data_IF_952550448987
#
_entry.id   IF_952550448987
#
_cell.length_a   1.000
_cell.length_b   1.000
_cell.length_c   1.000
_cell.angle_alpha   90.00
_cell.angle_beta   90.00
_cell.angle_gamma   90.00
#
_symmetry.space_group_name_H-M   'P 1'
#
loop_
_entity.id
_entity.type
_entity.pdbx_description
1 polymer ?
#
# COMPACT_ATOMS: atom_id res chain seq x y z
N UNK A 1 -0.20 -34.21 34.80
CA UNK A 1 0.05 -32.56 34.65
C UNK A 1 1.09 -32.22 34.12
N UNK A 2 2.08 -32.16 33.31
CA UNK A 2 2.94 -32.26 32.44
C UNK A 2 2.56 -32.30 30.99
N UNK A 3 1.75 -33.39 30.80
CA UNK A 3 1.29 -33.67 29.29
C UNK A 3 0.24 -32.75 28.78
N UNK A 4 -0.74 -32.25 30.05
CA UNK A 4 -1.87 -31.27 29.74
C UNK A 4 -0.99 -29.92 29.78
N UNK A 5 -0.41 -29.60 30.96
CA UNK A 5 0.70 -28.03 30.15
C UNK A 5 1.30 -28.43 28.89
N UNK A 6 1.78 -29.15 28.23
CA UNK A 6 2.28 -29.06 27.03
C UNK A 6 1.75 -29.04 25.70
N UNK A 7 0.86 -30.02 26.11
CA UNK A 7 -0.38 -29.56 25.06
C UNK A 7 -1.15 -27.96 25.09
N UNK A 8 -1.26 -27.22 26.14
CA UNK A 8 -1.93 -26.12 26.33
C UNK A 8 -0.75 -24.84 25.80
N UNK A 9 0.25 -25.57 25.85
CA UNK A 9 1.96 -24.61 25.35
C UNK A 9 1.61 -24.67 23.90
N UNK A 10 1.53 -26.06 22.91
CA UNK A 10 1.22 -26.40 21.96
C UNK A 10 0.00 -25.38 21.12
N UNK A 11 -0.74 -25.75 22.23
CA UNK A 11 -2.21 -24.95 21.43
C UNK A 11 -2.21 -23.45 21.30
N UNK A 12 -1.57 -22.65 22.39
CA UNK A 12 -1.23 -21.44 22.37
C UNK A 12 -0.06 -20.76 21.47
N UNK A 13 1.02 -21.44 21.07
CA UNK A 13 1.71 -21.54 19.69
C UNK A 13 1.10 -21.60 18.96
N UNK A 14 0.31 -22.18 18.49
CA UNK A 14 -0.37 -22.60 16.81
C UNK A 14 -1.33 -21.27 16.81
N UNK A 15 -2.33 -20.84 17.94
CA UNK A 15 -3.38 -19.90 18.28
C UNK A 15 -2.65 -18.68 17.80
N UNK A 16 -1.21 -18.22 17.92
CA UNK A 16 -0.63 -17.03 17.55
C UNK A 16 -0.18 -16.45 16.68
N UNK A 17 -0.41 -17.13 15.73
CA UNK A 17 -0.47 -17.10 14.22
C UNK A 17 -1.33 -15.33 13.46
N UNK A 18 -0.43 -14.40 13.98
CA UNK A 18 -0.84 -13.38 13.67
C UNK A 18 -0.75 -12.85 12.17
N UNK A 19 -1.67 -13.15 11.61
CA UNK A 19 -1.44 -12.55 10.02
C UNK A 19 -1.47 -10.76 10.01
N UNK A 20 -0.24 -10.17 9.65
CA UNK A 20 -0.12 -8.90 9.89
C UNK A 20 -0.18 -8.09 8.34
N UNK A 21 -1.30 -9.36 7.14
CA UNK A 21 -1.20 -8.56 6.07
C UNK A 21 -2.93 -8.91 5.52
N UNK A 22 -3.32 -8.31 4.53
CA UNK A 22 -4.86 -8.26 4.56
C UNK A 22 -5.58 -9.81 4.21
N UNK A 23 -6.47 -9.86 4.73
CA UNK A 23 -7.24 -10.90 4.83
C UNK A 23 -7.32 -11.30 3.41
N UNK A 24 -7.47 -12.90 2.87
CA UNK A 24 -7.96 -13.33 1.74
C UNK A 24 -9.77 -13.01 1.85
N UNK A 25 -9.84 -13.04 0.61
CA UNK A 25 -11.01 -12.54 0.18
C UNK A 25 -11.81 -13.91 0.37
N UNK A 26 -12.80 -14.04 0.67
CA UNK A 26 -14.24 -15.28 0.48
C UNK A 26 -15.23 -15.59 -0.30
N UNK A 27 -15.01 -14.31 -1.14
CA UNK A 27 -15.90 -14.55 -2.66
C UNK A 27 -15.05 -13.44 -3.61
N UNK A 28 -15.58 -13.62 -5.06
CA UNK A 28 -15.40 -12.74 -6.13
C UNK A 28 -14.86 -11.87 -5.59
N UNK A 29 -16.00 -11.09 -5.23
CA UNK A 29 -15.99 -9.04 -4.67
C UNK A 29 -16.45 -9.00 -3.57
N UNK A 30 -16.33 -7.83 -2.83
CA UNK A 30 -16.49 -7.11 -1.59
C UNK A 30 -16.89 -6.13 -1.93
N UNK A 31 -17.14 -4.74 -2.55
CA UNK A 31 -17.61 -3.61 -2.95
C UNK A 31 -17.68 -2.74 -1.53
N UNK A 32 -16.85 -2.23 -1.58
CA UNK A 32 -16.96 -1.42 0.04
C UNK A 32 -18.58 -0.56 -0.43
N UNK A 33 -18.98 -0.62 0.42
CA UNK A 33 -20.53 0.06 0.88
C UNK A 33 -20.02 1.59 1.74
N UNK A 34 -20.33 2.61 0.85
CA UNK A 34 -19.54 4.07 1.18
C UNK A 34 -21.15 4.57 2.31
N UNK A 35 -22.26 4.11 2.43
CA UNK A 35 -22.88 4.70 3.32
C UNK A 35 -23.04 3.30 4.42
N UNK A 36 -22.81 2.63 4.84
CA UNK A 36 -22.43 1.97 6.08
C UNK A 36 -21.97 2.69 7.23
N UNK A 37 -22.77 2.96 8.03
CA UNK A 37 -21.90 3.34 9.45
C UNK A 37 -21.28 1.94 10.40
N UNK A 38 -21.00 0.80 9.99
CA UNK A 38 -20.89 0.01 10.71
C UNK A 38 -18.96 0.04 10.36
N UNK A 39 -18.77 -0.05 11.26
CA UNK A 39 -17.22 -0.27 11.53
C UNK A 39 -16.58 -2.06 12.01
N UNK A 40 -16.00 -2.24 10.71
CA UNK A 40 -15.08 -3.84 10.96
C UNK A 40 -13.58 -3.58 10.62
N UNK A 41 -13.16 -4.59 10.62
CA UNK A 41 -11.44 -4.84 9.94
C UNK A 41 -11.85 -4.53 8.42
N UNK A 42 -11.25 -3.33 7.39
CA UNK A 42 -11.48 -3.10 6.34
C UNK A 42 -13.03 -2.61 6.26
N UNK A 43 -13.92 -2.80 5.23
CA UNK A 43 -14.98 -2.20 5.16
C UNK A 43 -16.42 -3.25 5.16
N UNK A 44 -17.29 -2.86 5.78
CA UNK A 44 -18.55 -3.67 5.00
C UNK A 44 -19.05 -3.42 3.34
N UNK A 45 -19.34 -4.64 2.98
CA UNK A 45 -19.74 -4.80 1.46
C UNK A 45 -21.56 -4.47 1.39
N UNK A 46 -21.46 -3.62 0.13
CA UNK A 46 -22.61 -3.55 -0.54
C UNK A 46 -23.38 -5.03 -0.82
N UNK A 47 -24.43 -5.01 -1.13
CA UNK A 47 -25.25 -6.75 -2.01
C UNK A 47 -25.02 -6.62 -3.48
N UNK A 48 -23.66 -7.66 -3.54
CA UNK A 48 -23.16 -7.93 -4.88
C UNK A 48 -24.40 -7.80 -6.02
N UNK A 49 -25.41 -8.34 -5.98
CA UNK A 49 -26.63 -7.81 -7.15
C UNK A 49 -26.21 -6.25 -7.84
N UNK A 50 -26.68 -5.61 -6.88
CA UNK A 50 -26.35 -3.85 -6.88
C UNK A 50 -24.81 -3.26 -7.29
N UNK A 51 -23.45 -4.35 -7.64
CA UNK A 51 -22.59 -3.76 -7.94
C UNK A 51 -22.56 -3.37 -9.60
N UNK A 52 -22.04 -2.45 -10.11
CA UNK A 52 -21.57 -2.52 -11.24
C UNK A 52 -20.33 -2.24 -11.67
N UNK A 53 -19.82 -2.02 -12.94
CA UNK A 53 -18.64 -1.78 -13.78
C UNK A 53 -17.53 -0.13 -12.94
N UNK A 54 -18.59 0.33 -12.47
CA UNK A 54 -18.11 1.39 -11.93
C UNK A 54 -17.74 1.99 -10.73
N UNK A 55 -18.31 0.33 -10.07
CA UNK A 55 -17.51 0.32 -8.49
C UNK A 55 -15.78 -0.63 -8.94
N UNK A 56 -15.77 -0.63 -10.10
CA UNK A 56 -14.27 -1.11 -10.32
C UNK A 56 -13.35 -0.22 -10.96
N UNK A 57 -13.89 0.45 -11.34
CA UNK A 57 -13.55 2.27 -11.96
C UNK A 57 -12.71 3.71 -11.53
N UNK A 58 -11.85 3.78 -11.24
CA UNK A 58 -11.63 5.46 -11.06
C UNK A 58 -11.16 5.91 -12.52
N UNK A 59 -11.55 6.76 -12.62
CA UNK A 59 -10.65 7.62 -13.82
C UNK A 59 -9.86 8.91 -12.91
N UNK A 60 -9.29 9.37 -14.16
CA UNK A 60 -8.58 10.63 -13.76
C UNK A 60 -6.91 10.57 -12.95
N UNK A 61 -6.34 9.12 -13.14
CA UNK A 61 -5.23 8.77 -12.79
C UNK A 61 -4.06 9.22 -14.07
N UNK A 62 -4.60 9.64 -15.27
CA UNK A 62 -3.63 10.48 -16.43
C UNK A 62 -3.34 11.61 -16.06
N UNK A 63 -4.25 12.73 -15.27
CA UNK A 63 -3.88 14.03 -15.12
C UNK A 63 -2.68 14.01 -13.74
N UNK A 64 -1.61 14.61 -14.19
CA UNK A 64 -0.63 14.87 -13.03
C UNK A 64 -1.11 15.96 -12.02
N UNK A 65 -1.14 15.96 -10.69
CA UNK A 65 -0.74 16.02 -9.34
C UNK A 65 -0.24 17.69 -9.32
N UNK A 66 -0.94 18.29 -8.52
CA UNK A 66 -0.15 19.85 -8.27
C UNK A 66 1.39 19.70 -7.87
N UNK A 67 2.64 19.90 -8.24
CA UNK A 67 3.84 19.79 -7.53
C UNK A 67 4.42 21.42 -7.07
N UNK A 68 2.94 21.88 -7.81
CA UNK A 68 3.82 23.62 -7.02
C UNK A 68 3.49 23.98 -5.29
N UNK A 69 4.42 23.10 -5.03
CA UNK A 69 3.97 23.20 -3.27
C UNK A 69 5.50 22.85 -2.50
N UNK A 70 5.08 22.82 -1.26
CA UNK A 70 6.91 22.76 -0.18
C UNK A 70 7.54 21.87 -0.48
N UNK A 71 7.25 20.85 -0.89
CA UNK A 71 8.06 19.23 -1.59
C UNK A 71 7.88 19.00 -2.90
N UNK A 72 7.78 19.50 -3.90
CA UNK A 72 7.65 19.57 -5.37
C UNK A 72 7.29 18.22 -5.66
N UNK A 73 6.49 17.10 -4.84
CA UNK A 73 5.87 16.24 -5.51
C UNK A 73 4.20 16.47 -4.50
N UNK A 74 3.69 15.39 -5.41
CA UNK A 74 2.03 15.20 -5.30
C UNK A 74 1.74 13.58 -5.35
N UNK A 75 0.88 13.07 -4.38
CA UNK A 75 0.71 11.65 -4.30
C UNK A 75 -0.77 11.39 -4.48
N UNK A 76 -1.39 10.88 -5.02
CA UNK A 76 -2.99 10.58 -5.60
C UNK A 76 -2.68 9.57 -5.05
N UNK A 77 -3.77 9.24 -4.21
CA UNK A 77 -4.16 7.53 -3.88
C UNK A 77 -5.38 6.86 -4.27
N UNK A 78 -5.19 5.48 -4.32
CA UNK A 78 -6.22 4.77 -4.46
C UNK A 78 -6.19 3.44 -4.11
N UNK A 79 -6.90 3.41 -2.69
CA UNK A 79 -6.75 2.65 -1.66
C UNK A 79 -8.97 1.94 -1.76
N UNK A 80 -9.08 1.15 -1.08
CA UNK A 80 -10.47 0.74 -1.12
C UNK A 80 -11.59 1.94 -0.64
N UNK A 81 -10.98 3.28 -0.12
CA UNK A 81 -11.56 4.34 0.21
C UNK A 81 -11.89 4.91 -1.28
N UNK A 82 -10.83 5.21 -2.53
CA UNK A 82 -11.53 5.94 -3.47
C UNK A 82 -11.71 5.13 -4.55
N UNK A 83 -11.34 3.64 -4.78
CA UNK A 83 -12.00 2.67 -5.30
C UNK A 83 -12.70 1.86 -5.00
N UNK A 84 -13.92 1.44 -4.62
CA UNK A 84 -14.62 0.50 -3.85
C UNK A 84 -14.55 -0.79 -3.76
N UNK A 85 -14.10 -1.32 -4.93
CA UNK A 85 -14.00 -2.55 -5.70
C UNK A 85 -12.63 -3.24 -4.67
N UNK A 86 -11.85 -2.06 -4.77
CA UNK A 86 -10.18 -2.94 -4.02
C UNK A 86 -10.52 -3.93 -2.58
N UNK A 87 -11.35 -3.21 -1.98
CA UNK A 87 -12.10 -3.92 -0.60
C UNK A 87 -12.27 -5.36 -0.50
N UNK A 88 -11.22 -5.78 0.46
CA UNK A 88 -10.87 -7.46 -0.12
C UNK A 88 -9.58 -7.99 -0.41
N UNK A 89 -9.81 -7.16 -1.55
CA UNK A 89 -8.91 -7.69 -2.42
C UNK A 89 -6.67 -8.02 -2.41
N UNK A 90 -6.06 -6.74 -1.12
CA UNK A 90 -5.26 -6.96 -0.77
C UNK A 90 -4.35 -5.88 -1.69
N UNK A 91 -4.44 -5.42 -2.59
CA UNK A 91 -3.96 -4.26 -3.64
C UNK A 91 -4.63 -2.90 -3.32
N UNK A 92 -3.46 -1.75 -3.73
CA UNK A 92 -3.72 -0.40 -3.54
C UNK A 92 -2.85 -0.01 -4.89
N UNK A 93 -3.16 1.34 -5.00
CA UNK A 93 -2.21 1.92 -5.97
C UNK A 93 -1.87 3.50 -5.51
N UNK A 94 -0.76 4.23 -6.23
CA UNK A 94 -0.95 5.75 -6.16
C UNK A 94 -0.09 5.43 -7.31
N UNK A 95 -0.20 6.97 -7.33
CA UNK A 95 0.20 7.88 -8.65
C UNK A 95 0.97 8.89 -7.85
N UNK A 96 2.34 8.97 -8.10
CA UNK A 96 3.09 10.32 -7.89
C UNK A 96 3.66 11.21 -8.81
N UNK A 97 3.27 12.49 -8.61
CA UNK A 97 4.20 13.52 -9.53
C UNK A 97 5.07 14.17 -9.06
N UNK A 98 6.44 14.35 -9.49
CA UNK A 98 7.41 15.12 -8.90
C UNK A 98 7.53 15.98 -10.33
N UNK A 99 7.39 17.14 -9.80
CA UNK A 99 7.98 18.72 -10.09
C UNK A 99 9.81 18.57 -10.30
N UNK A 100 10.06 19.64 -10.52
CA UNK A 100 11.72 19.95 -10.48
C UNK A 100 12.46 19.53 -8.79
N UNK A 101 13.07 18.60 -8.80
CA UNK A 101 13.82 18.72 -7.03
C UNK A 101 12.98 18.48 -5.79
N UNK A 102 11.59 18.42 -7.24
CA UNK A 102 10.38 17.12 -5.98
C UNK A 102 11.29 16.22 -4.96
N UNK A 103 10.40 15.83 -4.18
CA UNK A 103 10.74 14.96 -3.13
C UNK A 103 9.40 14.43 -2.41
N UNK A 104 9.50 12.91 -2.12
CA UNK A 104 8.58 12.71 -1.27
C UNK A 104 9.50 12.03 -0.34
N UNK A 105 9.06 12.79 1.11
CA UNK A 105 10.09 12.90 2.07
C UNK A 105 10.14 11.30 3.10
N UNK A 106 11.36 11.10 3.42
CA UNK A 106 10.80 9.67 4.57
C UNK A 106 9.62 9.33 5.14
N UNK A 107 9.30 8.64 4.95
CA UNK A 107 7.94 7.24 5.23
C UNK A 107 8.10 6.26 4.96
N UNK A 108 7.24 5.69 5.95
CA UNK A 108 6.81 4.19 5.68
C UNK A 108 5.66 3.87 5.46
N UNK A 109 5.20 2.39 5.00
CA UNK A 109 4.50 1.28 4.75
C UNK A 109 3.99 0.67 5.98
N UNK A 110 3.19 0.81 7.30
CA UNK A 110 3.25 -0.24 8.11
C UNK A 110 2.58 -1.68 8.15
N UNK A 111 1.86 -1.56 6.68
CA UNK A 111 0.83 -3.08 6.12
C UNK A 111 1.02 -3.55 5.29
N UNK A 112 2.43 -2.74 4.40
CA UNK A 112 2.31 -3.24 2.91
C UNK A 112 3.43 -2.99 2.03
N UNK A 113 4.19 -3.95 1.41
CA UNK A 113 5.03 -3.48 0.69
C UNK A 113 5.10 -2.67 -0.82
N UNK A 114 5.56 -2.28 -1.38
CA UNK A 114 5.39 -1.02 -2.41
C UNK A 114 6.43 -1.94 -3.42
N UNK A 115 5.79 -1.70 -4.30
CA UNK A 115 5.99 -2.17 -5.61
C UNK A 115 6.28 -0.17 -6.73
N UNK A 116 7.37 0.17 -7.32
CA UNK A 116 7.37 1.36 -7.64
C UNK A 116 7.39 0.92 -9.32
N UNK A 117 7.13 1.83 -10.32
CA UNK A 117 7.54 1.82 -11.36
C UNK A 117 7.70 3.03 -12.16
N UNK A 118 8.91 3.84 -12.82
CA UNK A 118 8.70 4.71 -13.18
C UNK A 118 8.12 4.99 -14.56
N UNK A 119 7.38 5.18 -15.08
CA UNK A 119 5.94 5.81 -16.19
C UNK A 119 6.78 7.17 -16.91
N UNK A 120 7.17 8.09 -16.38
CA UNK A 120 8.37 9.51 -17.05
C UNK A 120 9.31 9.96 -16.46
N UNK A 121 10.49 10.40 -16.99
CA UNK A 121 11.34 10.77 -16.22
C UNK A 121 12.40 9.98 -15.74
N UNK A 122 13.27 10.27 -14.46
CA UNK A 122 14.01 9.78 -14.09
C UNK A 122 14.03 10.23 -12.03
N UNK A 123 14.23 8.96 -11.58
CA UNK A 123 13.89 9.44 -10.33
C UNK A 123 15.14 8.65 -9.22
N UNK A 124 15.22 9.01 -8.16
CA UNK A 124 16.73 8.78 -6.92
C UNK A 124 15.60 7.78 -6.20
N UNK A 125 15.42 6.36 -5.50
CA UNK A 125 14.63 6.29 -4.72
C UNK A 125 15.44 5.25 -4.14
N UNK A 126 15.29 5.33 -2.64
CA UNK A 126 15.78 4.50 -1.52
C UNK A 126 15.06 3.62 -0.52
N UNK A 127 15.33 3.08 0.34
CA UNK A 127 15.30 2.77 1.74
C UNK A 127 15.92 2.50 2.78
N UNK A 128 15.85 2.00 4.03
CA UNK A 128 16.59 2.37 4.70
C UNK A 128 16.32 0.90 5.84
N UNK A 129 17.69 -0.30 5.87
CA UNK A 129 17.08 -1.31 6.67
C UNK A 129 16.88 -0.78 8.67
N UNK A 130 16.33 -1.85 9.08
CA UNK A 130 15.68 -1.74 10.44
C UNK A 130 17.47 -1.40 11.53
N UNK A 131 17.03 -1.38 12.11
CA UNK A 131 18.16 -1.61 13.44
C UNK A 131 18.88 -2.69 13.53
N UNK A 132 20.04 -3.19 13.64
CA UNK A 132 21.10 -2.26 13.80
C UNK A 132 22.29 -1.46 12.96
N UNK A 133 22.40 -2.28 11.61
CA UNK A 133 22.64 -1.97 10.28
C UNK A 133 22.57 -0.17 9.64
N UNK A 134 21.34 -0.21 9.80
CA UNK A 134 20.37 0.96 9.11
C UNK A 134 20.89 1.28 7.75
N UNK A 135 21.56 0.68 6.99
CA UNK A 135 21.86 0.96 5.93
C UNK A 135 20.88 1.07 4.68
N UNK A 136 21.41 1.70 3.73
CA UNK A 136 20.93 2.40 2.76
C UNK A 136 20.88 2.17 1.51
N UNK A 137 19.92 1.28 0.95
CA UNK A 137 19.46 0.79 -0.56
C UNK A 137 18.92 1.77 -1.25
N UNK A 138 20.14 2.40 -2.07
CA UNK A 138 19.13 3.98 -3.53
C UNK A 138 19.82 3.19 -4.59
N UNK A 139 18.83 3.92 -5.46
CA UNK A 139 19.42 3.72 -7.42
C UNK A 139 18.63 4.66 -7.54
N UNK A 140 19.21 5.48 -8.92
CA UNK A 140 18.64 5.96 -10.05
C UNK A 140 17.29 5.11 -11.03
N UNK A 141 16.76 5.10 -11.01
CA UNK A 141 15.28 4.84 -12.09
C UNK A 141 15.15 5.40 -13.42
N UNK A 142 15.29 5.13 -14.61
CA UNK A 142 14.58 5.69 -15.57
C UNK A 142 13.33 4.73 -15.91
N UNK A 143 12.50 5.89 -16.74
CA UNK A 143 11.49 5.34 -17.29
C UNK A 143 11.53 3.95 -17.62
N UNK A 144 10.49 3.01 -17.13
CA UNK A 144 10.15 1.94 -17.40
C UNK A 144 10.77 0.46 -16.57
N UNK A 145 11.96 1.70 -15.08
CA UNK A 145 12.31 0.59 -14.33
C UNK A 145 11.42 0.55 -13.35
N UNK A 146 12.10 -0.65 -12.46
CA UNK A 146 11.06 -0.84 -11.21
C UNK A 146 12.31 -1.31 -10.12
N UNK A 147 11.33 -0.86 -9.05
CA UNK A 147 12.09 -1.17 -7.56
C UNK A 147 11.04 -1.13 -6.49
N UNK A 148 11.26 -2.23 -5.92
CA UNK A 148 10.82 -2.63 -4.60
C UNK A 148 10.91 -2.64 -3.24
N UNK A 149 10.08 -1.89 -2.24
CA UNK A 149 10.47 -1.61 -1.14
C UNK A 149 9.46 -2.12 0.19
N UNK A 150 10.64 -2.89 1.02
CA UNK A 150 9.96 -3.84 1.44
C UNK A 150 8.90 -3.49 2.50
N UNK A 151 8.26 -4.06 3.11
CA UNK A 151 6.88 -3.65 4.18
C UNK A 151 7.81 -3.03 5.77
N UNK A 152 7.41 -1.62 5.80
CA UNK A 152 7.68 -1.07 7.44
C UNK A 152 9.06 -0.27 7.46
N UNK A 153 10.02 -0.06 6.20
CA UNK A 153 11.05 0.08 6.16
C UNK A 153 10.62 1.78 5.88
N UNK A 154 11.52 2.17 6.20
CA UNK A 154 11.73 3.61 5.86
C UNK A 154 12.33 4.13 4.39
N UNK A 155 11.22 4.68 3.72
CA UNK A 155 11.60 4.62 2.29
C UNK A 155 11.45 6.21 1.33
N UNK A 156 12.13 6.56 0.77
CA UNK A 156 12.31 8.10 0.60
C UNK A 156 12.71 8.00 -1.18
N UNK A 157 11.73 9.01 -1.97
CA UNK A 157 11.69 9.70 -3.64
C UNK A 157 12.29 10.96 -3.95
N UNK A 158 12.97 10.86 -4.80
CA UNK A 158 13.29 12.27 -5.30
C UNK A 158 13.65 12.80 -6.35
N UNK A 159 13.63 13.25 -7.45
CA UNK A 159 13.88 13.71 -9.14
C UNK A 159 15.13 13.93 -8.69
N UNK A 160 16.33 13.50 -9.67
CA UNK A 160 17.15 13.74 -9.77
C UNK A 160 17.26 14.87 -11.45
N UNK A 161 18.11 15.79 -11.05
CA UNK A 161 18.27 16.70 -12.58
C UNK A 161 19.23 15.82 -13.56
#
# INVERSE_FOLDING_TARGET
MAPYILALTLLALVSSQAIASDPSPLQDFCVRDKNSPIFVNGFVCKDPNVATPEDFFLPGLDKPGNTMNKVGSSVTLVSAAQLPGLNTLGISLARIDFGPNGLNPPHTHPRATEILTVVEGTLCVGFVTSNPDNKLFAKVLNKGDVFVFPKDLSTSNLTLQ
#
